data_IF_114130381057
#
_entry.id   IF_114130381057
#
_cell.length_a   1.000
_cell.length_b   1.000
_cell.length_c   1.000
_cell.angle_alpha   90.00
_cell.angle_beta   90.00
_cell.angle_gamma   90.00
#
_symmetry.space_group_name_H-M   'P 1'
#
loop_
_entity.id
_entity.type
_entity.pdbx_description
1 polymer ?
#
# COMPACT_ATOMS: atom_id res chain seq x y z
N UNK A 1 6.89 -21.84 7.00
CA UNK A 1 5.22 -20.94 6.68
C UNK A 1 5.28 -19.91 7.19
N UNK A 2 4.89 -19.18 6.36
CA UNK A 2 4.48 -17.54 6.83
C UNK A 2 3.43 -17.43 7.85
N UNK A 3 3.25 -16.61 9.10
CA UNK A 3 2.66 -16.89 10.27
C UNK A 3 1.36 -15.80 9.15
N UNK A 4 -0.04 -16.14 9.76
CA UNK A 4 -0.99 -15.19 9.28
C UNK A 4 -1.07 -13.47 9.50
N UNK A 5 -0.07 -13.60 10.70
CA UNK A 5 -0.15 -12.04 11.28
C UNK A 5 1.26 -11.47 10.27
N UNK A 6 1.75 -11.87 9.32
CA UNK A 6 2.96 -11.03 8.78
C UNK A 6 2.48 -10.47 7.54
N UNK A 7 2.67 -9.42 7.79
CA UNK A 7 2.64 -8.98 6.83
C UNK A 7 4.29 -8.02 6.12
N UNK A 8 5.40 -7.97 6.20
CA UNK A 8 6.63 -7.75 6.13
C UNK A 8 7.47 -8.79 5.95
N UNK A 9 8.32 -9.64 4.81
CA UNK A 9 9.17 -10.28 4.78
C UNK A 9 10.03 -9.39 4.12
N UNK A 10 11.49 -9.84 5.59
CA UNK A 10 12.94 -9.90 4.88
C UNK A 10 13.71 -10.99 4.50
N UNK A 11 14.56 -10.79 3.12
CA UNK A 11 15.26 -11.57 2.72
C UNK A 11 16.91 -11.53 3.12
N UNK A 12 17.47 -12.38 3.80
CA UNK A 12 18.53 -12.30 3.92
C UNK A 12 19.49 -13.70 4.10
N UNK A 13 20.61 -12.87 4.07
CA UNK A 13 21.56 -14.07 3.51
C UNK A 13 22.68 -14.82 4.68
N UNK A 14 23.31 -15.88 5.00
CA UNK A 14 24.31 -16.33 6.15
C UNK A 14 25.53 -14.92 6.00
N UNK A 15 26.02 -14.45 5.08
CA UNK A 15 27.20 -13.56 4.90
C UNK A 15 26.75 -12.09 5.83
N UNK A 16 25.43 -11.79 5.30
CA UNK A 16 24.43 -10.96 5.96
C UNK A 16 25.03 -11.04 7.49
N UNK A 17 24.09 -12.06 7.67
CA UNK A 17 23.90 -12.31 9.37
C UNK A 17 25.25 -11.94 10.20
N UNK A 18 26.37 -12.75 9.21
CA UNK A 18 27.55 -13.31 9.84
C UNK A 18 28.54 -11.30 9.96
N UNK A 19 28.14 -9.99 9.34
CA UNK A 19 28.77 -9.21 9.28
C UNK A 19 27.95 -8.85 10.37
N UNK A 20 26.70 -8.90 10.41
CA UNK A 20 25.52 -8.60 11.40
C UNK A 20 26.40 -8.42 12.96
N UNK A 21 27.00 -10.01 13.00
CA UNK A 21 27.13 -10.73 14.22
C UNK A 21 28.68 -9.73 14.71
N UNK A 22 29.50 -9.24 13.92
CA UNK A 22 30.64 -9.27 14.30
C UNK A 22 30.53 -7.46 14.61
N UNK A 23 29.51 -6.80 13.86
CA UNK A 23 29.18 -5.34 13.68
C UNK A 23 28.26 -4.66 14.50
N UNK A 24 27.15 -5.33 14.60
CA UNK A 24 26.25 -4.49 16.17
C UNK A 24 25.25 -5.62 16.49
N UNK A 25 25.42 -6.13 17.43
CA UNK A 25 24.84 -7.26 18.19
C UNK A 25 23.80 -6.83 18.53
N UNK A 26 23.25 -5.78 19.24
CA UNK A 26 21.59 -4.58 19.23
C UNK A 26 21.04 -5.24 18.01
N UNK A 27 21.42 -5.00 17.29
CA UNK A 27 20.93 -5.08 15.56
C UNK A 27 20.52 -6.38 15.00
N UNK A 28 21.35 -7.29 15.74
CA UNK A 28 21.16 -8.95 15.38
C UNK A 28 19.95 -9.35 16.08
N UNK A 29 20.00 -8.94 17.37
CA UNK A 29 18.57 -9.52 17.95
C UNK A 29 17.02 -9.16 17.12
N UNK A 30 17.19 -8.00 16.58
CA UNK A 30 15.69 -7.51 16.12
C UNK A 30 15.41 -8.22 14.54
N UNK A 31 16.74 -9.08 14.14
CA UNK A 31 16.50 -9.80 13.05
C UNK A 31 16.31 -10.88 13.60
N UNK A 32 16.95 -11.40 14.71
CA UNK A 32 16.42 -12.75 15.38
C UNK A 32 15.40 -12.74 15.83
N UNK A 33 14.30 -11.70 16.24
CA UNK A 33 13.37 -11.49 17.09
C UNK A 33 12.91 -10.58 16.32
N UNK A 34 12.15 -10.31 15.11
CA UNK A 34 11.24 -9.53 14.65
C UNK A 34 10.00 -9.21 15.20
N UNK A 35 9.25 -7.78 15.14
CA UNK A 35 7.98 -7.56 15.20
C UNK A 35 7.27 -8.68 14.74
N UNK A 36 5.72 -9.14 15.62
CA UNK A 36 4.69 -10.01 15.25
C UNK A 36 4.71 -9.82 14.00
N UNK A 37 4.17 -8.76 12.92
CA UNK A 37 3.71 -8.78 11.84
C UNK A 37 5.15 -8.28 10.98
N UNK A 38 6.32 -9.04 11.04
CA UNK A 38 7.09 -8.73 10.01
C UNK A 38 7.84 -10.41 10.38
N UNK A 39 8.53 -10.56 9.34
CA UNK A 39 9.59 -12.04 9.26
C UNK A 39 10.72 -12.43 8.39
N UNK A 40 11.93 -12.55 9.08
CA UNK A 40 13.47 -12.76 8.59
C UNK A 40 13.17 -13.97 7.95
N UNK A 41 13.54 -14.23 6.76
CA UNK A 41 14.07 -15.28 6.08
C UNK A 41 14.99 -15.77 5.48
N UNK A 42 16.15 -16.31 5.89
CA UNK A 42 17.29 -16.55 5.87
C UNK A 42 17.47 -17.74 4.54
N UNK A 43 18.27 -17.19 3.73
CA UNK A 43 18.42 -18.06 2.03
C UNK A 43 19.70 -19.08 2.56
N UNK A 44 20.24 -20.26 1.93
CA UNK A 44 18.89 -20.37 1.24
C UNK A 44 17.93 -21.08 1.94
N UNK A 45 16.86 -21.22 1.47
CA UNK A 45 15.65 -22.23 1.59
C UNK A 45 15.38 -23.77 1.43
N UNK A 46 14.85 -24.33 2.26
CA UNK A 46 14.76 -25.60 1.87
C UNK A 46 13.57 -25.94 1.10
N UNK A 47 13.63 -26.94 0.57
CA UNK A 47 12.37 -27.33 -0.64
C UNK A 47 11.05 -26.70 -0.19
N UNK A 48 10.16 -27.12 1.00
CA UNK A 48 9.09 -26.83 1.73
C UNK A 48 8.72 -25.63 2.04
N UNK A 49 9.75 -24.87 2.12
CA UNK A 49 9.50 -23.56 2.91
C UNK A 49 9.90 -22.71 1.02
N UNK A 50 10.10 -22.76 0.46
CA UNK A 50 9.86 -22.52 -1.26
C UNK A 50 8.81 -22.74 -1.44
N UNK A 51 8.29 -23.77 -1.53
CA UNK A 51 6.57 -24.25 -2.18
C UNK A 51 5.93 -23.34 -1.40
N UNK A 52 6.11 -22.91 -0.26
CA UNK A 52 4.90 -21.83 0.66
C UNK A 52 5.61 -20.35 -0.15
N UNK A 53 6.29 -19.86 0.25
CA UNK A 53 6.70 -18.82 -0.78
C UNK A 53 6.35 -18.49 -2.17
N UNK A 54 6.35 -19.23 -2.77
CA UNK A 54 6.37 -18.83 -4.56
C UNK A 54 4.58 -18.89 -4.44
N UNK A 55 3.95 -19.55 -3.59
CA UNK A 55 2.13 -19.46 -3.40
C UNK A 55 1.67 -17.92 -3.35
N UNK A 56 2.77 -16.95 -2.64
CA UNK A 56 2.30 -15.96 -1.93
C UNK A 56 3.16 -14.75 -2.62
N UNK A 57 4.09 -15.02 -3.11
CA UNK A 57 5.06 -13.93 -4.27
C UNK A 57 5.35 -14.29 -5.13
N UNK A 58 6.20 -14.13 -5.99
CA UNK A 58 6.89 -14.27 -7.69
C UNK A 58 8.10 -14.91 -7.21
N UNK A 59 8.47 -15.75 -7.50
CA UNK A 59 10.06 -16.50 -7.43
C UNK A 59 11.11 -15.86 -7.75
N UNK A 60 11.54 -14.47 -8.19
CA UNK A 60 12.06 -12.98 -8.64
C UNK A 60 12.35 -12.41 -7.37
N UNK A 61 11.38 -12.40 -6.38
CA UNK A 61 11.33 -11.77 -5.35
C UNK A 61 11.94 -12.62 -4.16
N UNK A 62 12.75 -14.03 -4.11
CA UNK A 62 13.18 -14.37 -3.35
C UNK A 62 14.94 -14.42 -3.77
N UNK A 63 15.58 -13.20 -2.58
CA UNK A 63 16.79 -12.80 -2.97
C UNK A 63 17.12 -12.04 -2.17
N UNK A 64 18.13 -11.98 -1.81
CA UNK A 64 18.82 -11.61 -0.58
C UNK A 64 18.21 -9.90 -0.37
N UNK A 65 18.14 -9.53 0.34
CA UNK A 65 18.51 -7.89 0.17
C UNK A 65 16.98 -7.18 -0.21
N UNK A 66 16.10 -7.97 -0.64
CA UNK A 66 14.73 -7.89 -0.81
C UNK A 66 13.53 -7.81 0.40
N UNK A 67 12.79 -6.71 0.45
CA UNK A 67 11.98 -6.12 1.97
C UNK A 67 10.49 -6.34 1.05
N UNK A 68 10.10 -7.10 1.27
CA UNK A 68 8.44 -7.52 0.74
C UNK A 68 7.76 -7.51 1.96
N UNK A 69 6.28 -6.72 1.54
CA UNK A 69 5.03 -5.64 2.12
C UNK A 69 3.28 -6.67 1.49
N UNK A 70 2.74 -7.05 2.37
CA UNK A 70 1.20 -7.32 2.52
C UNK A 70 0.69 -6.34 2.71
N UNK A 71 -0.68 -5.78 2.03
CA UNK A 71 -1.67 -5.39 2.12
C UNK A 71 -2.56 -6.15 2.89
N UNK A 72 -3.78 -5.33 3.77
CA UNK A 72 -4.74 -6.11 4.55
C UNK A 72 -5.70 -6.39 3.71
N UNK A 73 -6.01 -6.49 2.37
CA UNK A 73 -6.94 -6.61 1.32
C UNK A 73 -6.44 -7.35 0.14
N UNK A 74 -5.31 -7.93 0.11
CA UNK A 74 -4.72 -9.05 -0.06
C UNK A 74 -3.98 -10.22 0.26
N UNK A 75 -4.15 -11.20 -0.23
CA UNK A 75 -2.85 -12.43 0.73
C UNK A 75 -1.94 -12.23 -0.64
N UNK A 76 -0.86 -11.56 -0.72
CA UNK A 76 -0.20 -11.07 -1.85
C UNK A 76 1.27 -10.25 -0.97
N UNK A 77 2.39 -10.84 -1.22
CA UNK A 77 3.39 -9.89 -1.22
C UNK A 77 3.94 -9.21 -2.22
N UNK A 78 4.65 -7.84 -1.97
CA UNK A 78 4.76 -6.88 -3.28
C UNK A 78 5.84 -6.44 -2.65
N UNK A 79 7.19 -5.53 -3.34
CA UNK A 79 8.14 -5.28 -3.05
C UNK A 79 7.29 -3.93 -2.35
N UNK A 80 8.54 -3.50 -1.49
CA UNK A 80 8.11 -2.03 -1.16
C UNK A 80 7.86 -1.27 -2.22
N UNK A 81 8.74 -0.98 -3.15
CA UNK A 81 8.70 0.05 -4.45
C UNK A 81 6.98 0.04 -4.95
N UNK A 82 6.66 -1.33 -5.15
CA UNK A 82 5.30 -1.59 -5.65
C UNK A 82 3.90 -1.36 -5.62
N UNK A 83 4.34 -1.79 -3.87
CA UNK A 83 3.19 -1.18 -2.94
C UNK A 83 2.54 0.73 -2.86
N UNK A 84 3.89 1.24 -2.71
CA UNK A 84 3.81 2.57 -2.68
C UNK A 84 3.12 3.47 -4.09
N UNK A 85 3.17 2.67 -5.44
CA UNK A 85 3.17 3.23 -6.65
C UNK A 85 1.95 2.79 -6.79
N UNK A 86 1.46 1.64 -6.58
CA UNK A 86 0.20 0.71 -7.46
C UNK A 86 -1.05 0.43 -6.45
N UNK A 87 -0.87 0.56 -5.03
CA UNK A 87 -1.77 0.42 -3.92
C UNK A 87 -3.09 1.63 -3.62
N UNK A 88 -3.27 2.99 -3.89
CA UNK A 88 -4.33 3.27 -3.91
C UNK A 88 -4.82 3.42 -5.24
N UNK A 89 -4.35 3.15 -6.28
CA UNK A 89 -5.39 3.08 -7.09
C UNK A 89 -6.10 1.92 -7.37
N UNK A 90 -5.13 0.54 -6.90
CA UNK A 90 -6.60 -0.58 -6.45
C UNK A 90 -7.19 -0.53 -5.75
N UNK A 91 -6.86 -0.61 -4.33
CA UNK A 91 -8.04 0.20 -3.57
C UNK A 91 -9.30 0.43 -3.83
N UNK A 92 -8.84 1.76 -4.79
CA UNK A 92 -9.97 2.64 -5.33
C UNK A 92 -10.81 2.05 -6.30
N UNK A 93 -9.60 0.76 -7.36
CA UNK A 93 -10.72 -0.12 -7.92
C UNK A 93 -11.33 -0.74 -7.67
N UNK A 94 -11.20 -1.48 -6.11
CA UNK A 94 -11.99 -2.57 -5.44
C UNK A 94 -12.84 -1.24 -4.84
N UNK A 95 -13.30 -0.26 -4.45
CA UNK A 95 -13.92 0.47 -3.60
C UNK A 95 -14.91 0.79 -4.76
N UNK A 96 -14.74 1.32 -6.05
CA UNK A 96 -16.10 1.49 -7.18
C UNK A 96 -16.31 -0.06 -7.82
N UNK A 97 -15.90 -1.38 -7.41
CA UNK A 97 -16.18 -2.38 -7.80
C UNK A 97 -17.14 -2.89 -6.77
N UNK A 98 -17.51 -2.64 -5.77
CA UNK A 98 -18.19 -2.42 -4.74
C UNK A 98 -19.26 -1.58 -4.85
N UNK A 99 -19.16 -0.21 -4.68
CA UNK A 99 -20.06 0.39 -5.01
C UNK A 99 -20.90 -0.13 -6.47
N UNK A 100 -20.25 -0.35 -7.26
CA UNK A 100 -21.41 -1.20 -8.53
C UNK A 100 -21.74 -1.89 -8.55
N UNK A 101 -21.36 -3.53 -7.96
CA UNK A 101 -22.25 -4.22 -6.83
C UNK A 101 -24.01 -3.67 -5.92
N UNK A 102 -23.12 -2.96 -5.34
CA UNK A 102 -24.20 -2.02 -4.57
C UNK A 102 -25.69 -1.09 -5.05
N UNK A 103 -25.28 -0.96 -6.42
CA UNK A 103 -26.37 -0.62 -7.44
C UNK A 103 -25.89 0.74 -7.68
N UNK A 104 -24.43 1.19 -7.19
CA UNK A 104 -24.53 2.42 -7.51
C UNK A 104 -24.53 2.89 -9.22
N UNK A 105 -25.05 4.17 -9.92
CA UNK A 105 -25.07 4.55 -11.18
C UNK A 105 -23.93 5.56 -10.82
N UNK A 106 -23.06 6.17 -10.39
CA UNK A 106 -21.83 7.07 -10.37
C UNK A 106 -21.38 6.97 -9.51
N UNK A 107 -19.56 7.02 -9.66
CA UNK A 107 -18.81 6.53 -8.64
C UNK A 107 -17.60 7.45 -9.33
N UNK A 108 -17.50 8.57 -8.31
CA UNK A 108 -16.53 10.13 -8.61
C UNK A 108 -15.46 10.20 -8.11
N UNK A 109 -14.28 10.59 -7.92
CA UNK A 109 -13.14 11.23 -7.20
C UNK A 109 -13.86 12.94 -7.41
N UNK A 110 -13.99 13.11 -6.43
CA UNK A 110 -13.83 14.76 -6.70
C UNK A 110 -12.69 15.65 -6.45
N UNK A 111 -11.87 15.09 -4.97
CA UNK A 111 -10.72 15.40 -4.76
C UNK A 111 -9.18 14.89 -3.80
N UNK A 112 -8.04 15.21 -4.04
CA UNK A 112 -7.26 14.31 -3.32
C UNK A 112 -6.41 14.89 -2.88
N UNK A 113 -6.40 14.34 -1.38
CA UNK A 113 -5.48 15.34 -0.49
C UNK A 113 -4.72 14.43 -0.38
N UNK A 114 -3.51 15.54 -0.15
CA UNK A 114 -2.13 14.87 0.05
C UNK A 114 -1.63 14.85 2.44
N UNK A 115 -1.30 13.90 2.94
CA UNK A 115 -1.39 13.53 4.14
C UNK A 115 0.06 13.11 4.09
N UNK A 116 0.26 14.18 5.09
CA UNK A 116 2.16 14.22 5.79
C UNK A 116 2.16 12.96 6.76
N UNK A 117 2.68 11.96 6.65
CA UNK A 117 2.70 10.54 7.48
C UNK A 117 3.90 10.99 8.87
N UNK A 118 4.40 11.97 8.26
CA UNK A 118 5.69 11.91 9.89
C UNK A 118 5.26 13.39 10.67
N UNK A 119 4.65 14.19 10.03
CA UNK A 119 3.82 15.20 10.61
C UNK A 119 3.08 14.70 11.41
N UNK A 120 2.82 14.55 12.89
CA UNK A 120 2.00 13.85 13.72
C UNK A 120 0.60 15.11 13.53
N UNK A 121 -0.62 14.49 13.21
CA UNK A 121 -2.13 14.88 13.24
C UNK A 121 -2.05 16.64 12.33
N UNK A 122 -2.72 16.34 11.53
CA UNK A 122 -3.25 17.17 10.47
C UNK A 122 -2.21 18.98 9.95
N UNK A 123 -1.04 17.97 9.02
CA UNK A 123 -0.98 19.19 8.00
C UNK A 123 -1.90 18.46 6.51
N UNK A 124 -2.85 18.89 6.62
CA UNK A 124 -3.35 18.38 5.01
C UNK A 124 -3.02 19.80 4.16
N UNK A 125 -2.34 19.31 3.52
CA UNK A 125 -1.83 19.75 1.80
C UNK A 125 -2.91 19.73 1.02
N UNK A 126 -3.90 20.95 0.63
CA UNK A 126 -4.81 20.48 -0.52
C UNK A 126 -4.33 20.95 -1.66
N UNK A 127 -4.16 20.61 -2.08
CA UNK A 127 -3.52 20.71 -3.88
C UNK A 127 -5.03 20.60 -4.49
N UNK A 128 -5.53 22.14 -4.68
CA UNK A 128 -6.73 22.46 -5.76
C UNK A 128 -6.06 22.57 -7.41
N UNK A 129 -5.92 21.70 -7.96
CA UNK A 129 -5.49 21.17 -9.27
C UNK A 129 -6.26 22.37 -10.23
N UNK A 130 -6.12 24.23 -10.11
CA UNK A 130 -6.18 24.66 -11.27
C UNK A 130 -5.24 24.75 -12.11
N UNK A 131 -5.29 24.38 -13.36
CA UNK A 131 -3.88 24.77 -14.19
C UNK A 131 -3.72 25.88 -14.10
N UNK A 132 -2.33 26.26 -13.69
CA UNK A 132 -1.21 27.38 -13.80
C UNK A 132 0.39 27.07 -13.00
N UNK A 133 1.26 27.16 -14.23
CA UNK A 133 2.95 26.87 -14.06
C UNK A 133 2.75 27.77 -13.24
N UNK A 134 4.00 27.37 -12.18
CA UNK A 134 5.07 28.38 -11.64
C UNK A 134 6.53 27.84 -11.30
N UNK A 135 7.82 28.01 -12.20
CA UNK A 135 8.95 26.96 -12.12
C UNK A 135 9.48 27.51 -10.64
N UNK A 136 10.42 26.23 -10.50
CA UNK A 136 11.75 26.36 -9.60
C UNK A 136 12.68 25.64 -9.89
N UNK A 137 13.79 26.25 -10.39
CA UNK A 137 14.76 25.62 -11.10
C UNK A 137 16.05 24.97 -9.78
N UNK A 138 16.37 23.94 -9.87
CA UNK A 138 17.84 23.71 -8.91
C UNK A 138 17.34 21.92 -8.57
N UNK A 139 17.90 20.84 -9.42
CA UNK A 139 17.75 19.35 -9.12
C UNK A 139 17.04 18.80 -9.81
N UNK A 140 16.84 18.94 -10.96
CA UNK A 140 16.15 18.39 -11.86
C UNK A 140 15.84 17.23 -12.82
N UNK A 141 16.84 16.03 -12.71
CA UNK A 141 16.96 14.90 -13.31
C UNK A 141 16.45 13.52 -12.93
N UNK A 142 16.41 13.84 -11.66
CA UNK A 142 15.65 12.34 -10.60
C UNK A 142 14.52 12.70 -9.87
N UNK A 143 14.13 14.10 -9.53
CA UNK A 143 12.85 14.75 -9.04
C UNK A 143 11.77 15.08 -10.37
N UNK A 144 12.44 15.02 -11.54
CA UNK A 144 11.55 15.51 -12.76
C UNK A 144 10.53 13.99 -13.21
N UNK A 145 11.07 13.06 -12.61
CA UNK A 145 10.51 11.68 -13.39
C UNK A 145 9.38 11.58 -11.89
N UNK A 146 10.02 11.33 -10.60
CA UNK A 146 9.02 11.34 -9.77
C UNK A 146 7.79 12.02 -9.82
N UNK A 147 7.71 13.25 -9.79
CA UNK A 147 6.62 14.26 -10.02
C UNK A 147 5.29 13.74 -11.09
N UNK A 148 6.59 12.83 -12.19
CA UNK A 148 5.32 12.60 -13.22
C UNK A 148 4.48 11.24 -13.10
N UNK A 149 4.76 9.95 -12.30
CA UNK A 149 4.38 9.05 -12.17
C UNK A 149 3.36 8.98 -11.15
N UNK A 150 4.01 9.91 -9.98
CA UNK A 150 2.72 10.29 -8.74
C UNK A 150 1.60 10.48 -9.29
N UNK A 151 1.70 11.92 -10.36
CA UNK A 151 0.86 12.95 -10.95
C UNK A 151 -0.27 11.72 -12.12
N UNK A 152 0.54 11.47 -12.18
CA UNK A 152 0.30 10.03 -13.80
C UNK A 152 -1.10 8.73 -12.85
N UNK A 153 -0.42 8.48 -11.52
CA UNK A 153 -1.72 8.16 -10.79
C UNK A 153 -2.37 8.58 -9.73
N UNK A 154 -2.66 9.66 -9.69
CA UNK A 154 -3.29 10.98 -9.26
C UNK A 154 -4.19 11.60 -10.58
N UNK A 155 -3.63 11.66 -11.90
CA UNK A 155 -4.61 11.79 -12.87
C UNK A 155 -5.21 10.26 -13.30
N UNK A 156 -4.91 9.43 -13.61
CA UNK A 156 -5.83 8.29 -13.51
C UNK A 156 -6.83 7.93 -12.89
N UNK A 157 -6.72 8.38 -11.46
CA UNK A 157 -7.66 8.06 -10.18
C UNK A 157 -8.45 9.54 -10.57
N UNK A 158 -8.28 10.58 -10.80
CA UNK A 158 -8.92 11.48 -11.03
C UNK A 158 -9.91 11.39 -12.49
N UNK A 159 -9.36 11.07 -13.58
CA UNK A 159 -10.03 10.47 -14.57
C UNK A 159 -11.09 9.23 -14.87
N UNK A 160 -11.09 8.20 -13.65
CA UNK A 160 -11.70 7.36 -13.58
C UNK A 160 -13.30 7.83 -13.09
N UNK A 161 -13.77 8.15 -13.92
CA UNK A 161 -15.15 8.03 -13.21
C UNK A 161 -16.30 6.90 -13.81
N UNK A 162 -16.88 6.38 -13.27
CA UNK A 162 -17.42 5.78 -13.53
C UNK A 162 -19.22 5.69 -13.70
N UNK A 163 -19.79 5.53 -14.50
CA UNK A 163 -21.16 5.96 -15.44
C UNK A 163 -21.72 4.15 -15.31
N UNK A 164 -23.02 4.17 -14.60
CA UNK A 164 -23.46 2.70 -14.38
C UNK A 164 -25.18 3.10 -14.58
N UNK A 165 -26.11 2.30 -14.93
CA UNK A 165 -27.61 2.23 -15.44
C UNK A 165 -27.92 2.29 -13.71
N UNK A 166 -27.47 1.80 -12.95
CA UNK A 166 -27.85 1.95 -11.40
C UNK A 166 -28.66 0.83 -11.56
N UNK A 167 -28.64 -0.21 -10.04
CA UNK A 167 -29.20 -1.26 -10.12
C UNK A 167 -29.79 -1.51 -8.24
N UNK A 168 -31.24 -2.53 -7.93
CA UNK A 168 -30.90 -2.60 -6.84
C UNK A 168 -29.66 -3.39 -6.30
N UNK A 169 -29.25 -3.29 -5.09
CA UNK A 169 -28.00 -3.58 -4.49
C UNK A 169 -28.30 -5.29 -4.87
N UNK A 170 -27.07 -5.78 -5.30
CA UNK A 170 -26.35 -7.67 -5.13
C UNK A 170 -25.64 -7.55 -4.13
N UNK A 171 -26.51 -7.74 -2.61
CA UNK A 171 -25.79 -7.93 -1.60
C UNK A 171 -25.04 -9.64 -1.43
N UNK A 172 -25.25 -10.35 -2.21
CA UNK A 172 -24.36 -11.39 -2.48
C UNK A 172 -23.21 -11.19 -3.41
N UNK A 173 -22.99 -10.78 -4.19
CA UNK A 173 -21.91 -10.00 -5.21
C UNK A 173 -20.91 -8.83 -4.48
N UNK A 174 -21.36 -8.06 -3.60
CA UNK A 174 -21.26 -7.29 -2.91
C UNK A 174 -20.12 -8.43 -1.57
N UNK A 175 -20.70 -9.56 -0.77
CA UNK A 175 -20.51 -9.91 0.41
C UNK A 175 -19.44 -10.77 -0.53
N UNK A 176 -19.19 -11.45 -1.51
CA UNK A 176 -17.98 -12.00 -2.40
C UNK A 176 -17.33 -11.32 -2.34
N UNK A 177 -17.12 -10.18 -3.14
CA UNK A 177 -16.17 -8.97 -2.63
C UNK A 177 -14.94 -8.99 -1.95
N UNK A 178 -16.19 -8.88 -0.82
CA UNK A 178 -15.28 -8.13 0.63
C UNK A 178 -14.68 -9.55 1.13
N UNK A 179 -15.53 -10.56 0.96
CA UNK A 179 -14.57 -11.81 1.23
C UNK A 179 -13.98 -12.06 0.31
N UNK A 180 -13.59 -11.90 -0.61
CA UNK A 180 -12.42 -12.23 -1.95
C UNK A 180 -10.93 -11.55 -1.23
N UNK A 181 -11.08 -10.41 -0.91
CA UNK A 181 -10.35 -9.56 -0.67
C UNK A 181 -10.04 -8.97 0.88
N UNK A 182 -10.60 -9.80 1.56
CA UNK A 182 -10.97 -9.67 3.10
C UNK A 182 -11.55 -7.96 3.67
N UNK A 183 -12.10 -7.68 3.05
CA UNK A 183 -12.45 -6.28 3.38
C UNK A 183 -13.88 -6.08 4.28
N UNK A 184 -13.78 -7.01 5.11
CA UNK A 184 -14.51 -7.25 6.22
C UNK A 184 -13.92 -6.30 7.37
N UNK A 185 -12.66 -6.41 7.09
CA UNK A 185 -12.17 -5.28 8.08
C UNK A 185 -11.83 -4.08 8.24
N UNK A 186 -12.18 -3.56 7.00
CA UNK A 186 -11.64 -2.25 6.50
C UNK A 186 -13.40 -1.07 6.63
N UNK A 187 -13.14 -0.74 7.64
CA UNK A 187 -14.69 0.46 8.59
C UNK A 187 -15.18 0.98 7.01
N UNK A 188 -14.47 1.40 6.03
CA UNK A 188 -15.39 2.11 4.91
C UNK A 188 -15.64 0.93 4.24
N UNK A 189 -15.34 0.21 3.66
CA UNK A 189 -16.12 -1.14 2.98
C UNK A 189 -16.98 -1.77 3.22
N UNK A 190 -17.23 -1.62 5.21
CA UNK A 190 -17.91 -2.34 5.42
C UNK A 190 -19.28 -1.25 5.93
N UNK A 191 -18.98 0.46 6.06
CA UNK A 191 -20.27 1.14 6.11
C UNK A 191 -20.81 1.68 5.02
N UNK A 192 -20.42 1.58 3.43
CA UNK A 192 -20.72 1.63 2.24
C UNK A 192 -21.96 0.36 2.17
N UNK A 193 -21.78 -0.90 2.41
CA UNK A 193 -22.17 -1.99 2.65
C UNK A 193 -23.41 -2.01 3.36
N UNK A 194 -23.32 -1.90 4.72
CA UNK A 194 -23.94 -1.86 5.52
C UNK A 194 -25.49 -0.50 5.38
N UNK A 195 -25.00 1.10 4.92
CA UNK A 195 -25.67 1.84 4.78
C UNK A 195 -26.19 1.02 3.24
N UNK A 196 -26.42 0.68 2.46
CA UNK A 196 -26.94 -0.30 0.79
C UNK A 196 -27.71 -1.50 1.47
N UNK A 197 -27.59 -2.29 2.67
CA UNK A 197 -28.49 -3.13 3.15
C UNK A 197 -29.76 -2.74 3.91
N UNK A 198 -29.83 -1.58 4.14
CA UNK A 198 -30.77 -0.67 4.73
C UNK A 198 -31.52 -0.25 3.65
N UNK A 199 -32.72 -1.43 4.13
CA UNK A 199 -34.17 -1.36 2.61
C UNK A 199 -34.60 0.16 2.77
N UNK A 200 -35.03 0.45 4.39
CA UNK A 200 -35.68 1.46 4.42
C UNK A 200 -36.03 2.77 3.82
N UNK A 201 -34.51 3.18 3.76
CA UNK A 201 -34.28 4.53 3.43
C UNK A 201 -33.26 4.59 2.62
N UNK A 202 -33.73 4.23 1.27
CA UNK A 202 -32.70 4.11 0.17
C UNK A 202 -31.44 5.44 0.04
N UNK A 203 -30.37 4.90 0.12
CA UNK A 203 -29.24 5.56 -0.03
C UNK A 203 -28.99 6.55 -1.37
N UNK A 204 -29.19 7.74 -1.36
CA UNK A 204 -29.13 8.64 -2.92
C UNK A 204 -28.02 8.87 -3.74
N UNK A 205 -27.08 9.64 -2.44
CA UNK A 205 -25.90 10.20 -3.02
C UNK A 205 -25.20 10.13 -1.20
N UNK A 206 -24.17 9.70 -1.37
CA UNK A 206 -23.09 9.89 -0.44
C UNK A 206 -21.27 10.18 -0.58
N UNK A 207 -20.54 11.27 0.18
CA UNK A 207 -19.43 11.84 -0.16
C UNK A 207 -18.32 10.54 1.05
N UNK A 208 -17.39 9.69 0.21
CA UNK A 208 -16.67 8.88 0.77
C UNK A 208 -15.45 9.17 1.14
N UNK A 209 -14.63 9.31 2.09
CA UNK A 209 -13.18 9.29 2.16
C UNK A 209 -12.06 8.31 2.58
N UNK A 210 -11.77 7.83 1.58
CA UNK A 210 -10.20 6.99 1.52
C UNK A 210 -9.15 7.24 2.13
N UNK A 211 -9.04 6.83 2.99
CA UNK A 211 -7.78 7.53 3.76
C UNK A 211 -6.94 6.05 3.40
N UNK A 212 -5.46 6.78 2.62
CA UNK A 212 -4.17 5.38 2.90
C UNK A 212 -3.73 5.84 3.82
N UNK A 213 -3.35 7.05 4.94
CA UNK A 213 -2.47 6.90 5.51
C UNK A 213 -1.74 6.17 6.76
N UNK A 214 -2.93 5.27 6.74
CA UNK A 214 -2.95 4.41 7.72
C UNK A 214 -2.39 2.52 7.11
N UNK A 215 -2.86 2.83 5.83
CA UNK A 215 -2.17 1.62 5.37
C UNK A 215 -0.60 1.89 4.97
N UNK A 216 -0.46 3.26 4.96
CA UNK A 216 1.07 3.26 4.12
C UNK A 216 2.23 3.18 5.62
N UNK A 217 1.22 4.17 7.23
CA UNK A 217 1.92 3.57 8.36
C UNK A 217 2.19 3.15 8.73
N UNK A 218 1.09 1.77 8.76
CA UNK A 218 1.45 0.46 8.78
C UNK A 218 2.48 -0.22 8.48
N UNK A 219 2.84 -0.32 7.16
CA UNK A 219 3.96 -0.84 6.43
C UNK A 219 4.74 0.15 6.34
N UNK A 220 5.35 0.86 6.10
CA UNK A 220 6.29 1.92 6.49
C UNK A 220 6.44 2.56 7.83
N UNK A 221 6.78 1.37 9.01
CA UNK A 221 6.96 2.24 10.26
C UNK A 221 8.62 2.50 10.77
N UNK A 222 8.88 2.78 11.44
CA UNK A 222 10.55 3.25 12.13
C UNK A 222 11.30 1.64 12.20
N UNK A 223 10.35 0.57 12.19
CA UNK A 223 10.99 -0.66 12.68
C UNK A 223 11.37 -1.26 10.74
N UNK A 224 10.77 -0.56 9.79
CA UNK A 224 11.15 -1.27 8.42
C UNK A 224 12.15 -0.16 7.83
N UNK A 225 12.26 0.90 8.16
CA UNK A 225 13.36 1.95 8.27
C UNK A 225 14.65 1.73 8.43
N UNK A 226 14.95 1.28 10.09
CA UNK A 226 16.10 0.73 10.46
C UNK A 226 16.51 -0.24 9.91
N UNK A 227 16.01 -1.31 9.34
CA UNK A 227 16.31 -2.23 8.89
C UNK A 227 16.98 -2.08 7.49
N UNK A 228 16.43 -1.55 6.74
CA UNK A 228 16.67 -1.26 5.51
C UNK A 228 18.13 -0.16 5.66
N UNK A 229 17.84 0.61 6.24
CA UNK A 229 19.23 1.34 7.12
C UNK A 229 20.94 0.76 7.08
N UNK A 230 20.33 -0.47 7.71
CA UNK A 230 21.42 -1.94 8.15
C UNK A 230 21.58 -2.43 6.94
N UNK A 231 20.68 -2.95 6.14
CA UNK A 231 20.62 -3.42 5.01
C UNK A 231 21.37 -2.86 4.04
N UNK A 232 21.43 -1.76 3.59
CA UNK A 232 22.07 -0.88 3.23
C UNK A 232 23.81 -0.50 2.88
N UNK A 233 23.67 -0.46 4.58
CA UNK A 233 25.66 -0.59 4.93
C UNK A 233 26.20 -1.69 5.14
N UNK A 234 25.43 -3.35 4.96
CA UNK A 234 25.61 -3.93 5.26
C UNK A 234 25.91 -4.42 3.57
N UNK A 235 25.35 -4.77 2.99
CA UNK A 235 25.21 -5.21 1.53
C UNK A 235 25.58 -4.04 0.64
N UNK A 236 26.57 -2.64 0.92
CA UNK A 236 26.84 -1.58 0.32
C UNK A 236 27.58 -1.92 -0.83
N UNK A 237 27.16 -1.66 -2.13
CA UNK A 237 28.11 -2.09 -3.10
C UNK A 237 27.94 -3.69 -4.17
N UNK A 238 27.04 -4.21 -3.35
CA UNK A 238 26.32 -5.79 -3.71
C UNK A 238 25.35 -5.48 -4.01
N UNK A 239 24.13 -5.16 -3.27
CA UNK A 239 22.37 -4.59 -4.37
C UNK A 239 22.11 -3.53 -4.05
N UNK A 240 21.62 -3.04 -4.88
CA UNK A 240 20.94 -1.85 -5.13
C UNK A 240 19.90 -1.47 -4.20
N UNK A 241 19.89 -0.73 -2.93
CA UNK A 241 19.03 0.23 -2.27
C UNK A 241 18.20 1.06 -2.40
N UNK A 242 18.64 1.75 -3.50
CA UNK A 242 18.44 3.40 -4.18
C UNK A 242 16.64 3.64 -4.44
N UNK A 243 16.04 2.30 -4.89
CA UNK A 243 14.81 1.99 -5.51
C UNK A 243 13.61 1.68 -4.09
N UNK A 244 14.62 1.19 -3.04
CA UNK A 244 13.85 0.77 -1.98
C UNK A 244 14.29 1.61 -0.54
N UNK A 245 15.03 2.97 -0.73
CA UNK A 245 15.18 4.14 -0.09
C UNK A 245 14.11 5.13 -0.79
N UNK A 246 13.88 5.09 -2.07
CA UNK A 246 12.94 6.12 -2.81
C UNK A 246 11.44 6.15 -2.16
N UNK A 247 11.66 4.68 -2.30
CA UNK A 247 10.13 4.00 -1.90
C UNK A 247 9.73 4.61 -0.16
N UNK A 248 10.52 4.11 0.62
CA UNK A 248 10.53 4.59 1.74
C UNK A 248 10.36 5.96 1.64
N UNK A 249 11.14 6.93 1.20
CA UNK A 249 10.65 8.34 1.28
C UNK A 249 9.31 9.11 0.69
N UNK A 250 8.94 8.56 -0.66
CA UNK A 250 7.84 8.38 -1.14
C UNK A 250 6.57 8.17 -0.15
N UNK A 251 6.86 7.18 0.18
CA UNK A 251 5.90 6.90 1.44
C UNK A 251 5.62 7.62 2.58
N UNK A 252 6.63 8.73 2.98
CA UNK A 252 6.18 9.87 3.43
C UNK A 252 4.58 10.66 3.28
N UNK A 253 4.50 10.89 2.72
CA UNK A 253 3.12 11.13 1.52
C UNK A 253 1.94 10.24 1.52
N UNK A 254 0.91 10.08 2.29
CA UNK A 254 0.16 9.56 1.65
C UNK A 254 -1.43 10.05 1.02
N UNK A 255 -2.27 9.62 0.46
CA UNK A 255 -2.78 10.26 -0.44
C UNK A 255 -4.43 9.67 0.18
N UNK A 256 -5.26 11.19 0.37
CA UNK A 256 -6.58 10.76 0.65
C UNK A 256 -7.38 11.44 -0.26
N UNK A 257 -8.37 10.30 -0.94
CA UNK A 257 -9.76 10.39 -1.72
C UNK A 257 -10.84 10.96 -1.51
N UNK A 258 -11.20 12.18 -2.03
CA UNK A 258 -12.82 12.33 -1.27
C UNK A 258 -13.77 12.10 -2.88
N UNK A 259 -14.97 11.13 -2.56
CA UNK A 259 -15.38 10.27 -3.73
C UNK A 259 -16.97 10.22 -3.28
N UNK A 260 -17.69 10.82 -4.39
CA UNK A 260 -19.04 10.87 -4.69
C UNK A 260 -19.35 9.59 -4.85
N UNK A 261 -20.31 8.97 -4.42
CA UNK A 261 -21.00 7.72 -4.87
C UNK A 261 -22.36 8.44 -4.90
N UNK A 262 -23.12 7.98 -6.47
CA UNK A 262 -24.59 8.03 -6.45
C UNK A 262 -25.46 7.01 -6.58
N UNK A 263 -26.84 6.35 -6.35
CA UNK A 263 -27.11 5.28 -6.40
C UNK A 263 -28.50 5.40 -7.03
#
# INVERSE_FOLDING_TARGET
MIKSCVNKLIFVDEEFMRELEQGAVSVLEEFNNPTSDTQVIKLPLKEDELTHLVQSMDVSEIKPGNILVKPNYINRFFRIEEFSESHVLRKYRLWTQLCLALGAKHVKVQDIKDVNIEAGNDSDISVKATASSLVAEGSLDVSAKKSSRANEIRQQIMDMSTDAEGSKPDLDAAHRILEKYNLFHDDLFMSVYEMRELMTNSLKRHEFYLDFSSDIKKVFNSSIKAKLDVMAKVYKGRIDFDSQENAFEDARTAMKLSILVEF
#
